data_IF_902751554298
#
_entry.id   IF_902751554298
#
_cell.length_a   1.000
_cell.length_b   1.000
_cell.length_c   1.000
_cell.angle_alpha   90.00
_cell.angle_beta   90.00
_cell.angle_gamma   90.00
#
_symmetry.space_group_name_H-M   'P 1'
#
loop_
_entity.id
_entity.type
_entity.pdbx_description
1 polymer ?
#
# COMPACT_ATOMS: atom_id res chain seq x y z
N UNK A 1 3.93 -14.10 21.77
CA UNK A 1 4.71 -14.78 22.70
C UNK A 1 5.96 -14.86 21.67
N UNK A 2 7.48 -14.14 22.67
CA UNK A 2 8.70 -14.23 22.04
C UNK A 2 8.89 -14.77 21.15
N UNK A 3 8.68 -16.04 21.35
CA UNK A 3 9.13 -17.33 20.13
C UNK A 3 8.53 -16.59 18.67
N UNK A 4 7.96 -16.40 18.45
CA UNK A 4 6.95 -15.94 17.08
C UNK A 4 7.42 -14.72 16.75
N UNK A 5 8.31 -13.96 17.43
CA UNK A 5 8.64 -12.55 16.77
C UNK A 5 9.69 -13.17 15.82
N UNK A 6 10.39 -13.61 15.63
CA UNK A 6 11.65 -13.77 14.50
C UNK A 6 10.72 -14.31 13.21
N UNK A 7 9.57 -14.84 13.02
CA UNK A 7 8.89 -15.17 12.19
C UNK A 7 8.02 -14.24 11.49
N UNK A 8 7.40 -13.40 12.18
CA UNK A 8 6.56 -12.44 12.01
C UNK A 8 7.58 -11.14 11.78
N UNK A 9 8.64 -11.40 12.01
CA UNK A 9 9.67 -10.01 11.37
C UNK A 9 9.81 -9.90 9.73
N UNK A 10 10.02 -12.18 9.96
CA UNK A 10 10.31 -12.39 8.02
C UNK A 10 9.30 -12.52 7.44
N UNK A 11 8.06 -12.50 7.94
CA UNK A 11 6.70 -12.36 6.95
C UNK A 11 6.54 -10.94 6.77
N UNK A 12 6.88 -10.11 7.13
CA UNK A 12 6.65 -8.81 6.99
C UNK A 12 7.67 -7.97 5.87
N UNK A 13 9.51 -8.68 5.67
CA UNK A 13 10.00 -8.82 5.13
C UNK A 13 9.54 -9.36 3.67
N UNK A 14 9.36 -10.58 4.10
CA UNK A 14 9.13 -11.50 2.50
C UNK A 14 7.83 -10.98 2.10
N UNK A 15 6.87 -10.60 2.83
CA UNK A 15 5.60 -9.46 1.79
C UNK A 15 5.69 -8.44 1.42
N UNK A 16 7.03 -7.53 1.57
CA UNK A 16 7.38 -6.65 1.00
C UNK A 16 6.36 -5.28 2.22
N UNK A 17 6.23 -5.62 3.57
CA UNK A 17 5.69 -4.62 4.19
C UNK A 17 6.25 -3.79 4.91
N UNK A 18 7.91 -4.29 5.08
CA UNK A 18 8.80 -3.44 5.46
C UNK A 18 10.26 -3.51 4.72
N UNK A 19 11.14 -2.93 4.48
CA UNK A 19 12.73 -3.39 4.34
C UNK A 19 13.21 -2.57 5.17
N UNK A 20 14.78 -3.38 5.41
CA UNK A 20 15.73 -3.03 6.38
C UNK A 20 16.91 -2.13 5.61
N UNK A 21 16.66 -1.02 6.64
CA UNK A 21 18.02 -0.33 6.40
C UNK A 21 18.50 0.05 8.01
N UNK A 22 20.04 -0.56 7.61
CA UNK A 22 21.00 -0.11 8.48
C UNK A 22 20.23 -0.73 10.09
N UNK A 23 19.94 -1.98 10.15
CA UNK A 23 19.33 -2.87 11.15
C UNK A 23 17.63 -1.85 11.76
N UNK A 24 16.96 -1.39 11.12
CA UNK A 24 15.62 -0.42 11.17
C UNK A 24 14.74 -1.10 10.03
N UNK A 25 13.44 -1.48 10.75
CA UNK A 25 11.91 -1.61 9.60
C UNK A 25 11.95 -0.18 9.05
N UNK A 26 11.80 0.29 7.46
CA UNK A 26 11.34 1.02 7.20
C UNK A 26 10.10 0.04 6.66
N UNK A 27 8.65 1.08 6.76
CA UNK A 27 7.57 0.70 6.05
C UNK A 27 7.38 1.07 4.84
N UNK A 28 7.07 0.00 4.11
CA UNK A 28 6.54 0.35 2.33
C UNK A 28 5.12 0.63 2.19
N UNK A 29 5.11 1.29 1.23
CA UNK A 29 4.15 1.81 0.87
C UNK A 29 3.01 0.60 1.38
N UNK A 30 2.82 -0.31 0.91
CA UNK A 30 1.86 -1.79 0.92
C UNK A 30 1.62 -1.94 2.41
N UNK A 31 2.86 -2.04 3.57
CA UNK A 31 2.61 -1.82 4.79
C UNK A 31 1.57 -0.66 4.73
N UNK A 32 2.20 0.46 4.80
CA UNK A 32 1.69 1.57 5.20
C UNK A 32 0.10 1.81 4.78
N UNK A 33 -0.40 1.46 3.10
CA UNK A 33 -1.90 1.16 2.66
C UNK A 33 -2.61 0.17 4.01
N UNK A 34 -1.87 -1.02 4.13
CA UNK A 34 -2.45 -2.25 5.13
C UNK A 34 -2.90 -1.54 6.26
N UNK A 35 -2.19 -0.69 6.90
CA UNK A 35 -1.92 -0.64 8.25
C UNK A 35 -3.31 0.56 8.53
N UNK A 36 -3.33 2.00 7.82
CA UNK A 36 -4.13 2.70 7.06
C UNK A 36 -5.84 1.86 7.11
N UNK A 37 -5.57 0.72 6.38
CA UNK A 37 -6.76 -0.02 6.24
C UNK A 37 -7.38 -1.03 6.98
N UNK A 38 -6.76 -1.38 8.12
CA UNK A 38 -6.76 -2.39 9.01
C UNK A 38 -7.23 -0.97 10.46
N UNK A 39 -6.32 0.33 10.49
CA UNK A 39 -6.74 1.11 11.59
C UNK A 39 -8.26 1.96 11.36
N UNK A 40 -8.62 2.12 10.18
CA UNK A 40 -9.75 2.31 9.45
C UNK A 40 -10.85 1.76 10.13
N UNK A 41 -10.58 0.21 9.20
CA UNK A 41 -11.99 -0.89 9.26
C UNK A 41 -12.19 -1.72 10.06
N UNK A 42 -10.89 -2.24 11.26
CA UNK A 42 -10.65 -3.38 12.30
C UNK A 42 -9.22 -2.62 13.34
N UNK A 43 -9.63 -1.25 13.52
CA UNK A 43 -9.37 -0.83 14.78
C UNK A 43 -9.25 -1.51 15.91
N UNK A 44 -10.25 -2.03 16.50
CA UNK A 44 -10.52 -2.95 17.60
C UNK A 44 -9.31 -4.09 17.44
N UNK A 45 -8.57 -4.70 16.24
CA UNK A 45 -8.55 -5.96 15.92
C UNK A 45 -6.55 -5.56 15.71
N UNK A 46 -6.29 -4.62 15.57
CA UNK A 46 -5.07 -3.55 15.74
C UNK A 46 -4.54 -2.93 17.02
N UNK A 47 -5.28 -3.17 17.58
CA UNK A 47 -4.84 -2.09 19.54
C UNK A 47 -3.91 -3.09 19.65
N UNK A 48 -3.55 -2.20 20.27
CA UNK A 48 -2.13 -3.34 21.65
C UNK A 48 -2.52 -4.29 22.34
N UNK A 49 -4.17 -3.66 22.96
CA UNK A 49 -4.63 -4.40 24.45
C UNK A 49 -5.49 -5.47 23.81
N UNK A 50 -5.42 -5.90 22.46
CA UNK A 50 -6.70 -6.79 22.14
C UNK A 50 -5.83 -7.97 21.83
N UNK A 51 -4.64 -8.24 21.15
CA UNK A 51 -4.06 -9.15 21.58
C UNK A 51 -3.28 -9.76 22.95
N UNK A 52 -3.22 -9.22 23.73
CA UNK A 52 -3.42 -9.03 25.45
C UNK A 52 -4.00 -9.57 25.85
N UNK A 53 -5.62 -9.31 25.70
CA UNK A 53 -6.74 -9.74 26.31
C UNK A 53 -7.29 -10.90 25.89
N UNK A 54 -6.68 -11.15 23.99
CA UNK A 54 -7.25 -12.50 23.73
C UNK A 54 -6.38 -13.69 24.58
N UNK A 55 -4.68 -13.37 24.69
CA UNK A 55 -4.05 -14.50 25.48
C UNK A 55 -4.52 -14.78 26.67
N UNK A 56 -4.87 -13.28 27.76
CA UNK A 56 -5.93 -13.72 28.94
C UNK A 56 -6.76 -14.78 29.03
N UNK A 57 -7.80 -14.60 27.85
CA UNK A 57 -9.10 -15.46 27.29
C UNK A 57 -8.37 -16.98 27.26
N UNK A 58 -7.58 -17.11 26.51
CA UNK A 58 -6.57 -18.29 25.99
C UNK A 58 -6.75 -19.13 27.55
N UNK A 59 -5.78 -18.45 28.32
CA UNK A 59 -5.27 -18.83 29.41
C UNK A 59 -6.81 -19.63 30.48
N UNK A 60 -7.54 -18.60 30.44
CA UNK A 60 -8.80 -18.78 31.21
C UNK A 60 -9.52 -20.57 30.40
N UNK A 61 -9.39 -20.18 29.19
CA UNK A 61 -9.95 -21.72 28.44
C UNK A 61 -8.53 -22.73 29.20
N UNK A 62 -7.60 -22.59 29.51
CA UNK A 62 -6.72 -23.75 29.39
C UNK A 62 -6.74 -24.17 30.93
N UNK A 63 -7.05 -23.03 31.71
CA UNK A 63 -7.42 -23.12 33.03
C UNK A 63 -9.36 -24.16 33.45
N UNK A 64 -9.87 -24.17 32.21
CA UNK A 64 -11.00 -24.56 32.48
C UNK A 64 -11.98 -23.49 32.96
N UNK A 65 -11.91 -22.46 33.32
CA UNK A 65 -12.91 -21.48 33.55
C UNK A 65 -13.92 -20.62 32.70
N UNK A 66 -13.48 -20.75 31.31
CA UNK A 66 -14.20 -20.47 30.12
C UNK A 66 -14.11 -21.64 29.12
N UNK A 67 -15.41 -21.67 28.61
CA UNK A 67 -15.48 -22.50 27.61
C UNK A 67 -15.07 -22.17 26.18
N UNK A 68 -14.36 -22.78 25.72
CA UNK A 68 -13.43 -22.26 24.05
C UNK A 68 -14.42 -21.82 23.07
N UNK A 69 -15.79 -23.12 23.19
CA UNK A 69 -16.52 -22.91 22.21
C UNK A 69 -17.39 -21.38 22.07
N UNK A 70 -18.18 -21.23 23.72
CA UNK A 70 -18.43 -19.79 23.30
C UNK A 70 -17.56 -19.00 23.28
N UNK A 71 -16.96 -19.02 23.88
CA UNK A 71 -15.09 -18.24 23.33
C UNK A 71 -15.11 -18.16 21.77
N UNK A 72 -15.19 -18.93 21.12
CA UNK A 72 -15.18 -18.78 19.89
C UNK A 72 -16.03 -18.30 19.09
N UNK A 73 -16.96 -18.85 19.58
CA UNK A 73 -18.64 -18.02 18.79
C UNK A 73 -18.80 -16.70 19.05
N UNK A 74 -18.42 -16.18 20.33
CA UNK A 74 -18.62 -14.49 20.48
C UNK A 74 -17.07 -14.05 19.54
N UNK A 75 -16.21 -14.20 19.54
CA UNK A 75 -15.13 -13.87 18.56
C UNK A 75 -15.52 -13.90 17.17
N UNK A 76 -15.62 -14.98 17.16
CA UNK A 76 -16.51 -14.99 15.27
C UNK A 76 -17.10 -13.67 14.96
N UNK A 77 -18.73 -14.02 15.30
CA UNK A 77 -20.21 -13.17 15.51
C UNK A 77 -19.28 -11.23 15.82
N UNK A 78 -18.54 -11.18 16.47
CA UNK A 78 -17.89 -9.60 16.36
C UNK A 78 -17.03 -9.31 15.36
N UNK A 79 -16.32 -10.40 14.80
CA UNK A 79 -15.52 -10.45 13.88
C UNK A 79 -16.37 -10.41 12.50
N UNK A 80 -17.30 -11.26 12.50
CA UNK A 80 -18.06 -11.68 11.30
C UNK A 80 -18.86 -10.15 10.49
N UNK A 81 -19.07 -9.17 11.88
CA UNK A 81 -20.16 -8.52 11.97
C UNK A 81 -19.09 -7.18 11.01
N UNK A 82 -17.94 -6.85 11.77
CA UNK A 82 -17.33 -5.95 11.32
C UNK A 82 -16.88 -6.10 9.81
N UNK A 83 -16.54 -7.89 9.44
CA UNK A 83 -16.48 -8.42 8.29
C UNK A 83 -17.50 -7.91 6.92
N UNK A 84 -18.39 -8.13 7.52
CA UNK A 84 -20.18 -7.93 6.57
C UNK A 84 -20.36 -6.10 6.24
N UNK A 85 -19.68 -5.30 7.71
CA UNK A 85 -19.64 -3.79 7.29
C UNK A 85 -19.20 -2.98 6.45
N UNK A 86 -18.17 -4.18 6.35
CA UNK A 86 -17.14 -3.51 5.33
C UNK A 86 -17.14 -4.27 4.09
N UNK A 87 -17.83 -5.34 3.66
CA UNK A 87 -18.76 -5.58 2.35
C UNK A 87 -19.25 -5.23 1.75
N UNK A 88 -20.31 -4.40 3.08
CA UNK A 88 -21.38 -3.49 2.04
C UNK A 88 -20.84 -2.03 1.70
N UNK A 89 -19.75 -1.77 1.97
CA UNK A 89 -18.85 -0.19 1.70
C UNK A 89 -18.26 -0.54 -0.05
N UNK A 90 -19.04 0.43 -0.40
CA UNK A 90 -18.31 0.59 -2.03
C UNK A 90 -16.54 0.63 -2.10
N UNK A 91 -16.25 0.35 -3.05
CA UNK A 91 -14.48 0.65 -3.16
C UNK A 91 -13.95 2.32 -3.12
N UNK A 92 -14.61 3.17 -3.85
CA UNK A 92 -14.60 4.35 -3.62
C UNK A 92 -14.86 4.81 -2.35
N UNK A 93 -15.93 4.06 -1.25
CA UNK A 93 -15.79 4.96 0.35
C UNK A 93 -14.22 4.21 0.98
N UNK A 94 -13.92 3.15 0.97
CA UNK A 94 -12.71 2.41 0.92
C UNK A 94 -11.51 3.69 0.80
N UNK A 95 -11.53 3.79 -0.53
CA UNK A 95 -10.36 4.59 -0.74
C UNK A 95 -10.32 6.24 -0.28
N UNK A 96 -11.57 6.58 -0.36
CA UNK A 96 -11.57 8.05 0.13
C UNK A 96 -11.10 8.42 1.39
N UNK A 97 -11.58 7.02 2.44
CA UNK A 97 -10.73 6.97 3.96
C UNK A 97 -9.65 6.84 3.47
N UNK A 98 -9.21 5.78 2.59
CA UNK A 98 -7.66 5.64 2.75
C UNK A 98 -6.65 7.23 2.09
N UNK A 99 -7.21 7.54 1.18
CA UNK A 99 -7.13 8.68 0.66
C UNK A 99 -6.65 9.99 1.63
N UNK A 100 -8.18 10.23 2.76
CA UNK A 100 -7.29 10.97 4.08
C UNK A 100 -6.67 10.32 4.96
N UNK A 101 -6.78 9.23 5.47
CA UNK A 101 -5.61 8.72 6.34
C UNK A 101 -4.19 9.04 6.01
N UNK A 102 -4.19 8.91 4.74
CA UNK A 102 -2.67 8.74 4.40
C UNK A 102 -2.08 9.95 3.66
N UNK A 103 -3.17 10.52 2.94
CA UNK A 103 -2.93 11.76 3.08
C UNK A 103 -2.17 13.07 2.94
N UNK A 104 -1.51 13.39 4.39
CA UNK A 104 -0.17 13.45 4.58
C UNK A 104 0.76 13.39 4.17
N UNK A 105 0.94 11.75 4.27
CA UNK A 105 1.95 10.97 3.77
C UNK A 105 2.20 11.03 2.18
N UNK A 106 1.35 10.72 1.60
CA UNK A 106 1.47 10.55 -0.19
C UNK A 106 1.23 11.90 -0.32
N UNK A 107 1.06 13.08 -0.19
CA UNK A 107 0.93 14.36 -0.30
C UNK A 107 1.09 15.43 0.51
N UNK A 108 2.81 15.34 0.67
CA UNK A 108 3.08 16.32 1.77
C UNK A 108 3.13 17.68 0.98
N UNK A 109 2.66 18.53 2.05
CA UNK A 109 2.75 19.87 1.46
C UNK A 109 4.44 20.71 0.89
N UNK A 110 4.24 21.36 -0.17
CA UNK A 110 4.63 22.01 -0.95
C UNK A 110 5.42 22.68 -0.43
N UNK A 111 6.66 23.43 -0.95
CA UNK A 111 7.79 24.49 -0.55
C UNK A 111 7.02 25.85 -0.61
N UNK A 112 6.47 25.59 -1.92
CA UNK A 112 6.18 26.56 -2.91
C UNK A 112 4.42 27.15 -2.11
N UNK A 113 3.81 26.29 -1.63
CA UNK A 113 3.05 26.77 -1.39
C UNK A 113 1.80 26.11 -2.61
N UNK A 114 1.92 25.65 -3.89
CA UNK A 114 0.95 25.16 -4.13
C UNK A 114 0.23 23.40 -3.61
N UNK A 115 -1.06 23.70 -3.87
CA UNK A 115 -1.74 22.20 -3.46
C UNK A 115 -0.91 21.00 -4.17
N UNK A 116 -0.45 19.97 -3.16
CA UNK A 116 0.19 18.84 -3.58
C UNK A 116 -0.60 18.18 -3.77
N UNK A 117 -1.82 17.77 -3.93
CA UNK A 117 -2.94 17.31 -4.53
C UNK A 117 -3.25 17.58 -6.07
N UNK A 118 -2.77 19.15 -6.74
CA UNK A 118 -2.79 19.44 -8.38
C UNK A 118 -2.19 18.16 -9.18
N UNK A 119 -2.51 18.40 -9.96
CA UNK A 119 -1.68 17.15 -11.05
C UNK A 119 -0.94 18.15 -11.76
N UNK A 120 0.49 17.65 -11.85
CA UNK A 120 1.41 18.78 -12.81
C UNK A 120 1.39 18.26 -14.39
N UNK A 121 0.56 17.51 -14.55
CA UNK A 121 0.67 17.57 -16.25
C UNK A 121 -0.65 18.36 -16.74
N UNK A 122 -1.36 18.23 -16.41
CA UNK A 122 -2.98 18.59 -16.82
C UNK A 122 -3.10 20.19 -15.70
N UNK A 123 -2.53 20.36 -14.61
CA UNK A 123 -2.81 21.43 -13.78
C UNK A 123 -3.91 21.64 -13.41
N UNK A 124 -5.23 21.05 -13.54
CA UNK A 124 -6.59 21.16 -13.43
C UNK A 124 -7.14 19.73 -12.27
N UNK A 125 -6.51 18.56 -12.71
CA UNK A 125 -7.03 17.59 -12.04
C UNK A 125 -6.42 17.61 -10.86
N UNK A 126 -7.43 17.00 -9.75
CA UNK A 126 -6.91 16.17 -8.21
C UNK A 126 -6.16 14.95 -8.52
N UNK A 127 -4.53 15.06 -8.02
CA UNK A 127 -4.20 13.54 -7.45
C UNK A 127 -5.04 13.09 -6.44
N UNK A 128 -5.37 11.78 -6.81
CA UNK A 128 -5.83 10.62 -5.66
C UNK A 128 -5.67 8.87 -5.74
N UNK A 129 -5.67 8.38 -4.41
CA UNK A 129 -5.12 7.07 -4.47
C UNK A 129 -6.03 6.04 -4.88
N UNK A 130 -5.78 5.65 -6.21
CA UNK A 130 -6.45 4.61 -6.71
C UNK A 130 -6.00 3.22 -6.95
N UNK A 131 -6.51 2.02 -7.30
CA UNK A 131 -6.14 0.74 -6.81
C UNK A 131 -6.57 0.08 -8.48
N UNK A 132 -5.46 -0.19 -8.95
CA UNK A 132 -5.46 -0.95 -10.03
C UNK A 132 -4.89 -2.82 -10.07
N UNK A 133 -4.99 -3.07 -11.18
CA UNK A 133 -4.38 -4.19 -11.21
C UNK A 133 -3.36 -4.85 -10.34
N UNK A 134 -2.27 -3.82 -10.52
CA UNK A 134 -0.61 -3.95 -9.77
C UNK A 134 -0.59 -3.59 -8.35
N UNK A 135 -1.89 -3.04 -7.76
CA UNK A 135 -2.03 -2.56 -6.49
C UNK A 135 -2.27 -0.93 -6.45
N UNK A 136 -2.00 -0.30 -5.19
CA UNK A 136 -2.36 0.69 -5.50
C UNK A 136 -1.44 1.70 -5.94
N UNK A 137 -1.82 3.02 -6.69
CA UNK A 137 -0.86 4.23 -6.93
C UNK A 137 -1.83 5.68 -6.94
N UNK A 138 -1.49 6.65 -6.89
CA UNK A 138 -2.14 8.10 -7.38
C UNK A 138 -1.99 8.28 -8.54
N UNK A 139 -3.58 8.56 -8.64
CA UNK A 139 -4.15 8.98 -10.20
C UNK A 139 -4.51 9.92 -10.17
N UNK A 140 -4.47 11.06 -12.06
CA UNK A 140 -5.10 12.20 -11.72
C UNK A 140 -6.96 11.56 -11.96
N UNK A 141 -7.80 12.53 -11.14
CA UNK A 141 -8.89 13.02 -11.68
C UNK A 141 -9.83 12.74 -12.99
N UNK A 142 -8.85 13.59 -13.90
CA UNK A 142 -9.36 13.92 -15.51
C UNK A 142 -9.08 12.76 -16.33
N UNK A 143 -8.88 11.59 -15.53
CA UNK A 143 -8.86 10.28 -16.47
C UNK A 143 -10.26 9.77 -17.45
N UNK A 144 -10.23 9.58 -18.85
CA UNK A 144 -8.72 9.62 -19.18
C UNK A 144 -8.09 10.63 -20.16
N UNK A 145 -9.17 11.96 -20.00
CA UNK A 145 -8.00 12.82 -20.58
C UNK A 145 -6.86 13.16 -20.24
N UNK A 146 -6.40 13.40 -18.76
CA UNK A 146 -4.94 12.92 -18.36
C UNK A 146 -4.93 11.49 -18.04
N UNK A 147 -3.86 11.09 -18.12
CA UNK A 147 -3.37 9.82 -17.67
C UNK A 147 -2.21 9.95 -16.83
N UNK A 148 -2.01 10.79 -16.21
CA UNK A 148 -0.99 11.00 -14.90
C UNK A 148 -0.90 9.83 -14.19
N UNK A 149 -0.21 9.51 -14.00
CA UNK A 149 0.24 8.23 -12.66
C UNK A 149 1.31 8.11 -12.13
N UNK A 150 1.50 8.08 -10.63
CA UNK A 150 2.45 7.68 -10.01
C UNK A 150 2.54 6.87 -8.30
N UNK A 151 3.66 6.30 -8.31
CA UNK A 151 3.51 5.61 -6.98
C UNK A 151 3.29 6.47 -5.84
N UNK A 152 2.88 5.56 -4.65
CA UNK A 152 2.38 6.43 -3.36
C UNK A 152 3.20 7.08 -2.81
N UNK A 153 4.75 6.33 -2.59
CA UNK A 153 5.76 7.05 -2.78
C UNK A 153 6.44 7.41 -3.52
N UNK A 154 6.50 8.86 -4.45
CA UNK A 154 6.98 9.58 -4.93
C UNK A 154 8.54 10.20 -3.99
N UNK A 155 9.78 9.47 -3.99
CA UNK A 155 10.84 10.93 -4.27
C UNK A 155 10.85 11.75 -5.23
N UNK A 156 11.28 12.78 -4.94
CA UNK A 156 11.28 13.86 -6.19
C UNK A 156 11.90 13.79 -7.63
N UNK A 157 12.69 12.43 -7.49
CA UNK A 157 13.59 12.26 -8.20
C UNK A 157 12.96 11.08 -9.66
N UNK A 158 11.74 10.61 -9.05
CA UNK A 158 11.12 9.19 -9.96
C UNK A 158 10.16 10.13 -10.42
N UNK A 159 9.50 11.30 -11.04
CA UNK A 159 8.45 11.47 -11.86
C UNK A 159 8.54 10.82 -12.96
N UNK A 160 8.67 9.50 -13.46
CA UNK A 160 8.32 9.13 -14.66
C UNK A 160 8.04 7.48 -14.81
N UNK A 161 7.05 7.34 -13.93
CA UNK A 161 6.54 5.74 -14.11
C UNK A 161 5.74 5.38 -14.77
N UNK A 162 4.98 5.89 -15.13
CA UNK A 162 3.89 5.63 -16.15
C UNK A 162 3.74 5.99 -17.65
N UNK A 163 4.45 4.83 -18.62
CA UNK A 163 4.49 5.28 -19.94
C UNK A 163 6.24 5.77 -20.26
N UNK A 164 7.14 5.84 -19.07
CA UNK A 164 7.96 6.10 -19.96
C UNK A 164 8.53 5.09 -21.36
N UNK A 165 8.49 5.99 -21.84
CA UNK A 165 8.07 5.42 -23.73
C UNK A 165 9.92 4.40 -23.55
N UNK A 166 10.11 4.26 -24.52
CA UNK A 166 11.61 3.55 -24.50
C UNK A 166 12.79 4.67 -24.22
N UNK A 167 13.63 3.98 -23.42
CA UNK A 167 14.62 5.19 -22.88
C UNK A 167 16.01 4.81 -23.56
N UNK A 168 15.97 5.55 -24.07
CA UNK A 168 17.30 5.92 -25.53
C UNK A 168 18.32 5.86 -24.48
N UNK A 169 19.38 4.58 -25.00
CA UNK A 169 20.10 4.27 -24.27
C UNK A 169 22.15 4.25 -25.18
N UNK A 170 21.58 4.87 -26.60
CA UNK A 170 22.46 5.20 -27.33
C UNK A 170 22.33 4.84 -28.76
N UNK A 171 23.76 4.77 -29.84
CA UNK A 171 23.24 3.82 -30.98
C UNK A 171 24.18 2.54 -31.21
N UNK A 172 23.61 1.88 -31.74
CA UNK A 172 24.74 0.71 -31.72
C UNK A 172 25.96 1.14 -32.58
N UNK A 173 27.21 1.03 -32.32
CA UNK A 173 28.09 1.51 -33.19
C UNK A 173 28.34 0.50 -34.53
N UNK A 174 27.67 -0.13 -34.67
CA UNK A 174 28.02 -1.11 -35.71
C UNK A 174 26.64 -1.28 -37.20
N UNK A 175 25.69 -1.06 -36.99
CA UNK A 175 24.29 -0.94 -37.00
C UNK A 175 23.69 0.33 -37.22
N UNK A 176 24.23 1.37 -36.01
CA UNK A 176 23.64 3.00 -36.27
C UNK A 176 22.26 3.21 -35.61
N UNK A 177 21.85 1.89 -35.53
CA UNK A 177 20.20 2.38 -34.79
C UNK A 177 20.05 2.33 -33.65
N UNK A 178 19.18 2.52 -33.10
CA UNK A 178 18.70 3.09 -31.71
C UNK A 178 18.42 1.93 -30.74
N UNK A 179 19.15 2.28 -29.68
CA UNK A 179 19.10 0.67 -28.57
C UNK A 179 18.21 2.13 -27.33
N UNK A 180 17.46 1.17 -27.24
CA UNK A 180 15.95 1.35 -26.13
C UNK A 180 15.89 0.44 -25.08
N UNK A 181 16.17 0.63 -24.08
CA UNK A 181 15.35 0.10 -23.04
C UNK A 181 14.13 0.10 -22.82
N UNK A 182 13.31 -0.88 -22.32
CA UNK A 182 12.23 -1.07 -22.48
C UNK A 182 11.95 -1.67 -21.58
N UNK A 183 10.86 -1.63 -20.85
CA UNK A 183 10.01 -2.86 -19.82
C UNK A 183 8.95 -3.51 -20.40
N UNK A 184 9.34 -4.90 -19.84
CA UNK A 184 8.10 -5.68 -20.16
C UNK A 184 7.41 -6.71 -19.82
N UNK A 185 6.71 -8.23 -19.84
CA UNK A 185 6.01 -8.80 -18.97
C UNK A 185 7.49 -9.50 -18.36
N UNK A 186 8.27 -9.60 -18.22
CA UNK A 186 9.30 -10.58 -17.85
C UNK A 186 10.61 -9.86 -16.82
N UNK A 187 10.28 -8.23 -17.31
CA UNK A 187 11.56 -7.41 -16.66
C UNK A 187 11.56 -6.53 -17.90
N UNK A 188 13.37 -5.93 -17.53
CA UNK A 188 13.61 -4.81 -18.06
C UNK A 188 13.85 -5.61 -19.20
N UNK A 189 14.17 -5.65 -20.84
CA UNK A 189 14.69 -5.33 -21.70
C UNK A 189 15.66 -4.55 -22.82
N UNK A 190 16.49 -5.01 -23.74
CA UNK A 190 17.02 -3.59 -24.43
C UNK A 190 16.71 -3.93 -25.69
N UNK A 191 16.35 -2.83 -26.89
CA UNK A 191 15.37 -3.19 -27.98
C UNK A 191 16.19 -2.78 -29.16
N UNK A 192 16.84 -3.21 -30.28
CA UNK A 192 18.01 -2.38 -31.19
C UNK A 192 16.77 -2.27 -32.05
N UNK A 193 16.38 -0.79 -32.62
CA UNK A 193 15.90 -0.22 -33.72
C UNK A 193 13.88 0.00 -33.35
#
# INVERSE_FOLDING_TARGET
RPSTYAQILSVLRDRKYVHMDRNRFIPEDKGRLVTAFLENFFSRYVEYDFTAGLEQKLDQVSAGELDWREFLHSFWDEFKASVDEISDLRITQVLDALNEALGPHVFPPRSDGTDPRQCPACGDGLLSLKVGRYGAFVGCSNYPDCKYTRAITASDEETSGAEAGPKLLGKDPETGLEVTLREGRFGAYVQLG
#
